data_IF_456354495336
#
_entry.id   IF_456354495336
#
_cell.length_a   1.000
_cell.length_b   1.000
_cell.length_c   1.000
_cell.angle_alpha   90.00
_cell.angle_beta   90.00
_cell.angle_gamma   90.00
#
_symmetry.space_group_name_H-M   'P 1'
#
loop_
_entity.id
_entity.type
_entity.pdbx_description
1 polymer ?
#
# COMPACT_ATOMS: atom_id res chain seq x y z
N UNK A 1 -11.76 29.38 24.09
CA UNK A 1 -11.08 30.10 23.00
C UNK A 1 -9.96 29.04 22.80
N UNK A 2 -8.87 29.58 23.81
CA UNK A 2 -7.67 28.72 23.40
C UNK A 2 -7.74 27.26 23.07
N UNK A 3 -8.20 26.18 24.00
CA UNK A 3 -8.65 25.12 23.88
C UNK A 3 -9.55 24.71 23.03
N UNK A 4 -9.91 25.43 21.78
CA UNK A 4 -10.56 24.86 20.28
C UNK A 4 -9.21 24.75 19.69
N UNK A 5 -8.95 25.96 19.40
CA UNK A 5 -7.43 26.31 18.61
C UNK A 5 -6.43 24.96 18.93
N UNK A 6 -6.47 24.60 19.76
CA UNK A 6 -4.97 23.17 20.24
C UNK A 6 -5.92 21.90 19.68
N UNK A 7 -7.14 22.03 20.05
CA UNK A 7 -8.22 20.45 19.05
C UNK A 7 -7.83 20.56 18.09
N UNK A 8 -7.77 21.65 17.07
CA UNK A 8 -7.83 22.10 15.26
C UNK A 8 -6.58 21.81 14.98
N UNK A 9 -5.20 21.87 16.04
CA UNK A 9 -3.66 22.29 15.47
C UNK A 9 -3.48 20.51 15.69
N UNK A 10 -4.37 19.92 16.88
CA UNK A 10 -3.85 18.64 16.88
C UNK A 10 -4.42 17.82 15.92
N UNK A 11 -5.62 18.16 15.87
CA UNK A 11 -6.11 16.92 14.00
C UNK A 11 -5.64 17.25 13.02
N UNK A 12 -5.31 18.61 12.80
CA UNK A 12 -4.61 18.50 11.62
C UNK A 12 -3.14 18.03 11.23
N UNK A 13 -2.39 17.94 12.92
CA UNK A 13 -1.31 17.11 12.88
C UNK A 13 -1.13 15.82 12.63
N UNK A 14 -2.08 15.37 13.44
CA UNK A 14 -2.72 14.25 12.95
C UNK A 14 -3.09 13.41 11.66
N UNK A 15 -3.65 14.46 11.10
CA UNK A 15 -4.21 13.97 9.23
C UNK A 15 -2.75 14.23 8.83
N UNK A 16 -1.63 15.18 9.29
CA UNK A 16 -0.13 15.38 8.29
C UNK A 16 0.36 14.25 8.50
N UNK A 17 0.72 13.64 9.77
CA UNK A 17 1.28 11.94 10.46
C UNK A 17 0.72 11.41 9.19
N UNK A 18 -0.59 10.74 9.48
CA UNK A 18 -0.84 9.87 8.68
C UNK A 18 -1.19 9.92 7.54
N UNK A 19 -1.57 10.92 6.80
CA UNK A 19 -1.27 11.23 5.00
C UNK A 19 0.56 10.57 4.59
N UNK A 20 1.38 11.57 5.55
CA UNK A 20 2.82 11.01 5.32
C UNK A 20 3.25 9.60 5.66
N UNK A 21 2.27 8.73 6.69
CA UNK A 21 2.71 7.63 6.95
C UNK A 21 2.19 6.90 6.08
N UNK A 22 0.74 6.85 5.19
CA UNK A 22 0.51 6.12 4.83
C UNK A 22 1.56 6.11 3.25
N UNK A 23 1.61 7.18 2.74
CA UNK A 23 2.90 7.25 1.66
C UNK A 23 3.87 6.24 1.55
N UNK A 24 5.00 6.67 3.01
CA UNK A 24 5.86 6.51 3.48
C UNK A 24 5.74 4.69 3.32
N UNK A 25 4.84 3.83 4.11
CA UNK A 25 4.24 2.38 4.01
C UNK A 25 4.53 1.90 2.31
N UNK A 26 3.61 2.99 1.92
CA UNK A 26 3.24 2.53 0.44
C UNK A 26 4.28 2.04 -0.52
N UNK A 27 5.34 2.96 -0.43
CA UNK A 27 6.32 3.23 -1.18
C UNK A 27 7.69 1.85 -0.42
N UNK A 28 7.29 1.79 1.01
CA UNK A 28 8.59 0.82 1.46
C UNK A 28 8.54 -0.72 0.98
N UNK A 29 6.58 -0.76 0.98
CA UNK A 29 6.09 -2.09 0.69
C UNK A 29 6.09 -2.29 -0.84
N UNK A 30 6.19 -1.22 -1.93
CA UNK A 30 6.47 -1.50 -3.55
C UNK A 30 7.49 -1.70 -3.64
N UNK A 31 8.66 -1.13 -3.05
CA UNK A 31 9.96 -2.02 -3.32
C UNK A 31 10.29 -2.87 -2.99
N UNK A 32 9.96 -3.68 -1.86
CA UNK A 32 10.02 -4.70 -1.15
C UNK A 32 9.24 -6.10 -1.98
N UNK A 33 8.25 -5.45 -2.73
CA UNK A 33 7.63 -6.46 -3.42
C UNK A 33 8.20 -6.52 -4.56
N UNK A 34 8.78 -5.73 -5.45
CA UNK A 34 9.41 -5.41 -6.60
C UNK A 34 10.95 -5.94 -6.62
N UNK A 35 11.47 -5.77 -5.59
CA UNK A 35 12.55 -6.51 -5.18
C UNK A 35 12.81 -8.42 -4.97
N UNK A 36 11.65 -8.60 -4.01
CA UNK A 36 11.81 -9.66 -4.10
C UNK A 36 10.63 -10.52 -5.62
N UNK A 37 10.30 -9.78 -6.24
CA UNK A 37 9.59 -10.20 -7.51
C UNK A 37 10.94 -10.57 -8.39
N UNK A 38 11.69 -9.67 -7.95
CA UNK A 38 12.63 -9.52 -9.26
C UNK A 38 13.70 -10.49 -9.14
N UNK A 39 13.79 -10.70 -7.62
CA UNK A 39 15.57 -12.13 -7.58
C UNK A 39 15.27 -12.99 -8.26
N UNK A 40 14.43 -13.66 -8.80
CA UNK A 40 14.73 -14.69 -9.88
C UNK A 40 15.38 -14.33 -11.50
N UNK A 41 14.89 -13.03 -11.50
CA UNK A 41 15.02 -12.69 -12.83
C UNK A 41 16.80 -11.97 -12.68
N UNK A 42 17.74 -11.48 -11.58
CA UNK A 42 18.39 -11.15 -11.40
C UNK A 42 19.60 -12.03 -12.00
N UNK A 43 19.64 -13.79 -11.03
CA UNK A 43 20.99 -14.47 -10.97
C UNK A 43 20.37 -15.65 -11.51
N UNK A 44 20.41 -15.91 -12.40
CA UNK A 44 20.08 -17.23 -13.41
C UNK A 44 20.81 -18.13 -13.40
N UNK A 45 21.86 -18.28 -12.76
CA UNK A 45 23.00 -19.09 -12.57
C UNK A 45 22.22 -19.95 -11.21
N UNK A 46 21.94 -18.78 -10.30
CA UNK A 46 21.56 -19.80 -8.95
C UNK A 46 20.28 -20.13 -8.85
N UNK A 47 19.32 -19.93 -10.06
CA UNK A 47 17.89 -20.53 -10.29
C UNK A 47 18.28 -22.31 -10.72
N UNK A 48 19.07 -22.34 -11.30
CA UNK A 48 19.67 -24.01 -11.67
C UNK A 48 19.57 -25.03 -10.56
N UNK A 49 20.09 -23.74 -9.23
CA UNK A 49 20.58 -24.79 -8.18
C UNK A 49 19.11 -25.02 -7.35
N UNK A 50 18.36 -24.22 -6.86
CA UNK A 50 17.60 -23.29 -6.29
C UNK A 50 15.91 -24.24 -6.83
N UNK A 51 16.21 -24.50 -7.93
CA UNK A 51 14.88 -25.24 -8.89
C UNK A 51 13.57 -24.32 -8.29
N UNK A 52 12.74 -25.40 -7.66
CA UNK A 52 11.39 -24.71 -7.10
C UNK A 52 11.71 -23.83 -5.77
N UNK A 53 12.46 -23.88 -5.36
CA UNK A 53 12.66 -23.18 -4.12
C UNK A 53 12.78 -21.48 -4.49
N UNK A 54 13.18 -21.19 -5.79
CA UNK A 54 13.09 -19.53 -6.30
C UNK A 54 11.66 -19.40 -5.99
N UNK A 55 10.83 -19.88 -5.94
CA UNK A 55 9.46 -19.49 -5.68
C UNK A 55 8.64 -18.90 -4.33
N UNK A 56 9.44 -19.39 -3.47
CA UNK A 56 9.52 -18.59 -2.22
C UNK A 56 9.55 -16.86 -2.18
N UNK A 57 11.06 -16.38 -2.87
CA UNK A 57 10.86 -14.76 -2.93
C UNK A 57 9.37 -14.42 -3.71
N UNK A 58 9.24 -14.55 -4.70
CA UNK A 58 8.13 -13.71 -5.39
C UNK A 58 6.26 -14.03 -4.50
N UNK A 59 6.27 -15.39 -3.98
CA UNK A 59 5.82 -15.73 -2.89
C UNK A 59 5.28 -14.98 -1.82
N UNK A 60 6.72 -14.64 -1.29
CA UNK A 60 6.51 -13.70 -0.19
C UNK A 60 5.93 -12.16 -0.31
N UNK A 61 6.74 -11.87 -1.70
CA UNK A 61 5.95 -10.86 -2.30
C UNK A 61 4.62 -10.67 -2.59
N UNK A 62 4.23 -11.49 -2.41
CA UNK A 62 2.59 -12.12 -2.83
C UNK A 62 2.26 -11.62 -1.22
N UNK A 63 2.48 -12.39 -0.57
CA UNK A 63 1.89 -12.59 1.27
C UNK A 63 2.26 -11.46 1.32
N UNK A 64 3.48 -10.42 1.47
CA UNK A 64 2.87 -9.14 1.99
C UNK A 64 2.75 -7.52 1.10
N UNK A 65 2.03 -8.12 -0.46
CA UNK A 65 0.90 -7.20 -0.68
C UNK A 65 -0.26 -7.36 -0.33
N UNK A 66 -0.67 -8.72 -0.22
CA UNK A 66 -1.48 -8.79 0.61
C UNK A 66 -2.26 -8.23 1.93
N UNK A 67 -0.93 -8.73 2.89
CA UNK A 67 -1.06 -8.26 4.01
C UNK A 67 -0.89 -6.47 3.91
N UNK A 68 -0.47 -5.93 2.87
CA UNK A 68 -0.49 -4.48 2.80
C UNK A 68 -1.86 -4.18 2.33
N UNK A 69 -2.54 -5.15 1.45
CA UNK A 69 -4.01 -4.60 1.55
C UNK A 69 -5.15 -4.62 2.29
N UNK A 70 -4.87 -5.54 3.73
CA UNK A 70 -5.74 -5.79 4.60
C UNK A 70 -5.40 -4.45 5.49
N UNK A 71 -4.09 -4.13 5.77
CA UNK A 71 -3.48 -3.28 6.72
C UNK A 71 -3.88 -1.81 5.81
N UNK A 72 -3.56 -1.69 4.71
CA UNK A 72 -3.98 -0.24 4.09
C UNK A 72 -5.71 0.12 3.88
N UNK A 73 -6.36 -0.80 3.67
CA UNK A 73 -8.11 -1.19 4.24
C UNK A 73 -8.57 -0.11 5.66
N UNK A 74 -7.59 -0.70 6.43
CA UNK A 74 -8.12 -0.47 8.01
C UNK A 74 -7.54 0.91 8.20
N UNK A 75 -6.19 1.21 7.95
CA UNK A 75 -5.79 2.56 8.11
C UNK A 75 -6.26 3.59 7.26
N UNK A 76 -6.76 3.76 6.21
CA UNK A 76 -7.68 4.50 5.20
C UNK A 76 -9.02 4.79 5.79
N UNK A 77 -9.41 3.62 6.59
CA UNK A 77 -10.83 3.88 7.43
C UNK A 77 -10.70 4.37 8.17
N UNK A 78 -9.47 4.64 9.10
CA UNK A 78 -9.48 5.38 10.01
C UNK A 78 -8.74 6.95 9.64
N UNK A 79 -8.67 7.14 8.64
CA UNK A 79 -7.89 8.42 8.22
C UNK A 79 -9.14 9.23 7.69
N UNK A 80 -9.90 8.62 6.64
CA UNK A 80 -11.29 8.77 6.36
C UNK A 80 -11.87 9.70 7.61
N UNK A 81 -12.22 8.68 8.67
CA UNK A 81 -12.88 9.52 9.40
C UNK A 81 -12.10 10.88 9.96
N UNK A 82 -10.48 10.65 10.29
CA UNK A 82 -10.16 11.89 11.04
C UNK A 82 -10.13 13.43 10.06
N UNK A 83 -9.90 12.98 8.22
CA UNK A 83 -10.23 13.61 7.51
C UNK A 83 -11.85 14.23 7.72
N UNK A 84 -12.89 13.83 7.32
CA UNK A 84 -14.35 14.43 8.25
C UNK A 84 -14.14 14.92 9.21
N UNK A 85 -13.98 14.59 10.41
CA UNK A 85 -13.92 15.25 11.46
C UNK A 85 -13.27 17.11 11.12
N UNK A 86 -12.07 16.65 10.57
CA UNK A 86 -11.46 18.22 10.08
C UNK A 86 -12.02 18.94 9.02
N UNK A 87 -12.78 18.44 8.10
CA UNK A 87 -13.80 19.18 7.27
C UNK A 87 -15.00 19.30 8.05
N UNK A 88 -15.53 18.86 8.62
CA UNK A 88 -16.64 18.98 9.33
C UNK A 88 -16.53 20.46 9.77
N UNK A 89 -15.10 20.73 10.83
CA UNK A 89 -14.95 21.86 11.58
C UNK A 89 -14.56 22.90 10.60
N UNK A 90 -13.95 22.67 9.57
CA UNK A 90 -14.07 23.25 8.27
C UNK A 90 -15.07 24.46 7.76
N UNK A 91 -16.31 23.54 7.70
CA UNK A 91 -17.18 23.72 7.03
C UNK A 91 -18.27 24.83 7.87
N UNK A 92 -18.03 24.19 9.49
CA UNK A 92 -18.49 25.21 10.31
C UNK A 92 -17.81 26.49 10.50
N UNK A 93 -16.49 26.44 10.39
CA UNK A 93 -15.94 27.63 10.41
C UNK A 93 -16.24 29.13 8.93
N UNK A 94 -16.64 28.08 7.84
CA UNK A 94 -16.95 28.92 6.85
C UNK A 94 -15.79 29.13 5.73
N UNK A 95 -14.84 28.68 5.97
CA UNK A 95 -13.48 28.72 5.47
C UNK A 95 -13.33 28.02 4.03
N UNK A 96 -13.80 26.74 4.04
CA UNK A 96 -13.44 26.22 2.42
C UNK A 96 -14.91 25.25 2.44
N UNK A 97 -15.43 25.30 1.46
CA UNK A 97 -16.20 24.18 0.50
C UNK A 97 -15.92 23.09 0.03
N UNK A 98 -15.63 22.02 0.65
CA UNK A 98 -14.90 20.99 0.20
C UNK A 98 -15.73 19.83 -0.55
N UNK A 99 -15.44 19.30 -1.48
CA UNK A 99 -16.40 17.73 -2.46
C UNK A 99 -16.32 16.81 -1.44
N UNK A 100 -17.65 16.48 -1.76
CA UNK A 100 -18.05 15.14 -0.98
C UNK A 100 -17.37 13.93 -1.46
N UNK A 101 -16.70 14.22 -3.10
CA UNK A 101 -16.31 12.80 -3.80
C UNK A 101 -14.67 12.83 -2.99
N UNK A 102 -14.36 11.53 -2.59
CA UNK A 102 -13.00 11.10 -1.60
C UNK A 102 -12.26 10.25 -2.98
N UNK A 103 -11.43 10.49 -3.41
CA UNK A 103 -10.85 10.03 -4.48
C UNK A 103 -9.39 9.25 -3.71
N UNK A 104 -9.03 9.53 -3.04
CA UNK A 104 -7.92 9.27 -2.09
C UNK A 104 -7.67 7.71 -1.48
N UNK A 105 -8.38 7.18 -0.64
CA UNK A 105 -8.99 5.94 -0.22
C UNK A 105 -9.08 5.37 -1.48
N UNK A 106 -9.52 5.63 -2.83
CA UNK A 106 -10.25 4.65 -3.44
C UNK A 106 -8.94 4.45 -4.79
N UNK A 107 -8.19 5.55 -4.70
CA UNK A 107 -7.16 5.73 -5.57
C UNK A 107 -5.84 4.44 -5.03
N UNK A 108 -5.89 4.57 -3.73
CA UNK A 108 -4.72 3.84 -2.34
C UNK A 108 -5.28 2.54 -2.50
N UNK A 109 -6.24 2.37 -2.54
CA UNK A 109 -6.67 1.11 -2.56
C UNK A 109 -7.31 0.16 -3.84
N UNK A 110 -6.96 0.68 -5.11
CA UNK A 110 -6.92 0.62 -6.24
C UNK A 110 -5.71 0.03 -6.88
N UNK A 111 -4.13 0.77 -6.43
CA UNK A 111 -3.28 0.47 -6.23
C UNK A 111 -2.36 -0.37 -5.50
N UNK A 112 -2.75 -0.64 -4.59
CA UNK A 112 -2.27 -1.54 -3.60
C UNK A 112 -2.96 -2.95 -4.19
N UNK A 113 -4.53 -2.72 -4.76
CA UNK A 113 -5.03 -3.84 -5.12
C UNK A 113 -4.27 -4.23 -6.46
N UNK A 114 -3.70 -3.73 -7.21
CA UNK A 114 -3.12 -3.55 -8.89
C UNK A 114 -1.82 -4.13 -8.63
N UNK A 115 -1.14 -4.00 -7.15
CA UNK A 115 0.31 -4.63 -6.98
C UNK A 115 0.07 -5.92 -6.21
N UNK A 116 -1.35 -6.06 -5.91
CA UNK A 116 -1.65 -7.76 -5.21
C UNK A 116 -1.41 -8.78 -6.57
N UNK A 117 -2.10 -8.23 -7.36
CA UNK A 117 -2.58 -8.55 -8.76
C UNK A 117 -0.71 -8.80 -9.38
N UNK A 118 0.34 -7.79 -9.52
CA UNK A 118 1.03 -8.02 -10.11
C UNK A 118 2.18 -8.84 -9.37
N UNK A 119 1.83 -9.03 -8.44
CA UNK A 119 2.63 -9.88 -7.42
C UNK A 119 1.84 -11.29 -7.66
N UNK A 120 0.88 -11.52 -7.59
CA UNK A 120 0.25 -12.75 -7.84
C UNK A 120 0.74 -13.27 -9.70
N UNK A 121 0.86 -12.65 -10.55
CA UNK A 121 1.04 -12.79 -11.62
C UNK A 121 2.38 -12.57 -11.92
N UNK A 122 3.72 -12.44 -11.53
CA UNK A 122 4.74 -12.84 -11.08
C UNK A 122 5.25 -13.84 -10.65
N UNK A 123 4.15 -14.60 -9.62
CA UNK A 123 4.46 -15.80 -9.30
C UNK A 123 4.38 -16.86 -10.15
N UNK A 124 2.76 -16.59 -11.05
CA UNK A 124 2.33 -17.63 -12.14
C UNK A 124 3.60 -17.37 -13.37
N UNK A 125 4.22 -16.28 -13.70
CA UNK A 125 5.66 -16.50 -14.71
C UNK A 125 6.88 -16.80 -14.00
N UNK A 126 6.95 -17.15 -12.85
CA UNK A 126 8.24 -17.67 -12.46
C UNK A 126 7.86 -18.89 -12.27
N UNK A 127 6.49 -19.38 -12.20
CA UNK A 127 6.25 -20.98 -12.11
C UNK A 127 6.24 -21.35 -13.53
N UNK A 128 5.31 -20.60 -14.61
CA UNK A 128 5.46 -21.15 -15.88
C UNK A 128 7.53 -21.50 -16.67
N UNK A 129 7.83 -19.99 -16.47
CA UNK A 129 9.22 -20.43 -17.06
C UNK A 129 10.27 -21.06 -16.74
N UNK A 130 10.32 -21.40 -15.35
CA UNK A 130 11.31 -22.27 -14.59
C UNK A 130 10.51 -23.37 -14.50
N UNK A 131 9.29 -24.12 -14.20
CA UNK A 131 9.10 -25.31 -13.93
C UNK A 131 8.45 -26.01 -15.52
N UNK A 132 7.97 -24.90 -16.43
CA UNK A 132 8.04 -25.64 -17.67
C UNK A 132 9.13 -26.05 -18.02
N UNK A 133 10.38 -25.19 -17.80
CA UNK A 133 11.74 -26.10 -18.26
C UNK A 133 12.00 -26.93 -17.86
N UNK A 134 11.83 -27.87 -16.61
CA UNK A 134 12.19 -29.07 -16.25
C UNK A 134 11.46 -30.30 -16.36
N UNK A 135 10.41 -29.99 -16.81
CA UNK A 135 9.07 -31.40 -18.00
C UNK A 135 9.98 -31.21 -19.08
#
# INVERSE_FOLDING_TARGET
MEQSEDAHALLWDEYKYRHDHIWKKLFQITIAVVLLGAVPYLKPDITRVLQGWILIAPLLGTVLSLITLFLMHFELGLFARIAAAHRRHQEETGLIRHSPHHYFRYLVMIYVAFLFLVSLANVAVVRLLWLGQVA
#
